data_IF_786230878350
#
_entry.id   IF_786230878350
#
_cell.length_a   1.000
_cell.length_b   1.000
_cell.length_c   1.000
_cell.angle_alpha   90.00
_cell.angle_beta   90.00
_cell.angle_gamma   90.00
#
_symmetry.space_group_name_H-M   'P 1'
#
loop_
_entity.id
_entity.type
_entity.pdbx_description
1 polymer ?
#
# COMPACT_ATOMS: atom_id res chain seq x y z
N UNK A 1 18.18 -31.14 25.71
CA UNK A 1 17.31 -31.67 24.45
C UNK A 1 15.86 -29.97 23.74
N UNK A 2 16.54 -30.08 23.11
CA UNK A 2 15.06 -28.96 22.51
C UNK A 2 14.64 -29.75 21.22
N UNK A 3 13.83 -30.95 21.47
CA UNK A 3 13.34 -31.43 20.93
C UNK A 3 11.71 -30.74 20.80
N UNK A 4 11.09 -29.68 19.60
CA UNK A 4 10.15 -29.75 19.51
C UNK A 4 10.01 -27.93 18.33
N UNK A 5 11.31 -27.48 18.03
CA UNK A 5 11.40 -26.00 17.76
C UNK A 5 12.04 -25.81 16.49
N UNK A 6 11.24 -25.73 15.08
CA UNK A 6 12.14 -25.78 14.19
C UNK A 6 12.42 -24.25 13.85
N UNK A 7 13.78 -23.83 13.21
CA UNK A 7 13.80 -22.57 12.31
C UNK A 7 13.47 -22.72 11.26
N UNK A 8 12.45 -21.12 10.86
CA UNK A 8 12.00 -21.14 10.18
C UNK A 8 12.09 -19.31 9.97
N UNK A 9 12.63 -19.11 8.33
CA UNK A 9 13.20 -17.92 8.18
C UNK A 9 13.23 -16.96 9.28
N UNK A 10 14.68 -17.14 10.30
CA UNK A 10 15.20 -16.14 10.95
C UNK A 10 14.78 -16.29 12.46
N UNK A 11 13.50 -17.14 12.97
CA UNK A 11 12.62 -17.48 14.19
C UNK A 11 12.74 -18.93 14.17
N UNK A 12 12.82 -18.66 15.57
CA UNK A 12 12.52 -20.07 16.51
C UNK A 12 11.06 -20.34 16.73
N UNK A 13 10.15 -21.29 15.85
CA UNK A 13 8.88 -21.61 16.09
C UNK A 13 8.52 -23.09 16.38
N UNK A 14 7.38 -22.85 17.57
CA UNK A 14 7.21 -24.45 18.06
C UNK A 14 6.28 -24.97 16.91
N UNK A 15 5.83 -26.33 16.71
CA UNK A 15 5.12 -26.66 15.69
C UNK A 15 3.06 -26.62 15.96
N UNK A 16 3.12 -26.51 17.60
CA UNK A 16 2.11 -25.91 18.08
C UNK A 16 1.44 -24.85 18.09
N UNK A 17 2.79 -23.47 17.88
CA UNK A 17 2.27 -22.01 17.54
C UNK A 17 2.38 -22.13 15.36
N UNK A 18 2.97 -23.14 14.84
CA UNK A 18 2.84 -22.83 13.55
C UNK A 18 1.28 -23.29 12.96
N UNK A 19 0.59 -24.23 13.86
CA UNK A 19 -0.80 -24.43 13.45
C UNK A 19 -1.75 -23.33 13.77
N UNK A 20 -1.06 -22.16 14.51
CA UNK A 20 -2.11 -20.78 14.53
C UNK A 20 -1.25 -19.88 13.30
N UNK A 21 -0.38 -19.99 13.09
CA UNK A 21 0.06 -19.41 11.81
C UNK A 21 -0.30 -19.63 9.92
N UNK A 22 -1.16 -21.09 10.22
CA UNK A 22 -1.36 -21.80 9.03
C UNK A 22 -2.15 -21.22 8.07
N UNK A 23 -3.09 -20.17 8.57
CA UNK A 23 -3.74 -19.00 7.68
C UNK A 23 -3.11 -18.20 7.32
N UNK A 24 -2.10 -17.74 8.22
CA UNK A 24 -1.64 -16.78 7.97
C UNK A 24 -0.17 -16.87 6.29
N UNK A 25 -0.04 -18.36 6.52
CA UNK A 25 0.89 -19.45 5.37
C UNK A 25 0.51 -19.33 3.67
N UNK A 26 -1.06 -19.26 3.90
CA UNK A 26 -1.97 -19.59 2.99
C UNK A 26 -2.16 -18.33 2.47
N UNK A 27 -2.59 -17.17 3.17
CA UNK A 27 -2.47 -15.47 2.63
C UNK A 27 -1.67 -15.43 1.81
N UNK A 28 -0.24 -15.66 2.83
CA UNK A 28 1.30 -15.18 2.14
C UNK A 28 1.17 -15.41 0.51
N UNK A 29 0.76 -17.07 0.75
CA UNK A 29 1.14 -17.51 -0.32
C UNK A 29 0.21 -17.47 -1.73
N UNK A 30 -1.07 -16.76 -1.29
CA UNK A 30 -1.78 -16.68 -2.34
C UNK A 30 -1.18 -14.86 -2.53
N UNK A 31 -0.79 -14.02 -2.13
CA UNK A 31 -0.40 -12.62 -2.21
C UNK A 31 1.27 -12.50 -2.99
N UNK A 32 1.45 -14.07 -2.93
CA UNK A 32 3.12 -14.20 -3.40
C UNK A 32 2.67 -14.56 -4.97
N UNK A 33 1.74 -15.69 -5.26
CA UNK A 33 1.34 -16.03 -6.34
C UNK A 33 0.60 -15.18 -7.41
N UNK A 34 -0.15 -14.19 -6.80
CA UNK A 34 -0.27 -12.73 -7.07
C UNK A 34 0.86 -12.43 -7.72
N UNK A 35 1.84 -11.92 -6.88
CA UNK A 35 3.25 -11.59 -7.42
C UNK A 35 3.73 -11.68 -8.59
N UNK A 36 3.86 -13.58 -8.38
CA UNK A 36 4.63 -14.14 -9.58
C UNK A 36 3.76 -13.60 -10.75
N UNK A 37 2.35 -13.91 -10.28
CA UNK A 37 1.66 -13.19 -12.50
C UNK A 37 2.30 -11.84 -12.69
N UNK A 38 1.44 -10.66 -11.21
CA UNK A 38 2.11 -9.44 -12.10
C UNK A 38 3.76 -9.71 -12.76
N UNK A 39 4.50 -10.41 -12.24
CA UNK A 39 5.66 -10.19 -12.53
C UNK A 39 5.82 -10.77 -14.08
N UNK A 40 5.15 -11.93 -14.61
CA UNK A 40 5.51 -12.71 -15.67
C UNK A 40 4.30 -12.02 -16.78
N UNK A 41 3.69 -11.38 -16.18
CA UNK A 41 2.48 -10.71 -17.29
C UNK A 41 2.98 -9.10 -17.70
N UNK A 42 4.54 -8.94 -17.00
CA UNK A 42 4.48 -7.48 -17.10
C UNK A 42 5.76 -7.41 -18.11
N UNK A 43 5.44 -6.05 -19.39
CA UNK A 43 6.33 -6.02 -20.18
C UNK A 43 7.49 -4.95 -19.73
N UNK A 44 7.48 -5.09 -18.57
CA UNK A 44 8.60 -3.85 -17.89
C UNK A 44 10.12 -4.91 -17.67
N UNK A 45 11.50 -4.43 -17.10
CA UNK A 45 12.38 -4.75 -17.00
C UNK A 45 12.15 -5.77 -15.69
N UNK A 46 13.04 -6.97 -15.94
CA UNK A 46 12.61 -7.79 -14.31
C UNK A 46 11.71 -8.03 -14.49
N UNK A 47 10.20 -8.09 -15.13
CA UNK A 47 9.19 -8.42 -14.50
C UNK A 47 8.48 -7.18 -13.59
N UNK A 48 8.81 -6.03 -13.24
CA UNK A 48 8.83 -5.47 -12.65
C UNK A 48 6.86 -4.57 -12.83
N UNK A 49 6.35 -4.49 -11.56
CA UNK A 49 5.38 -4.22 -11.14
C UNK A 49 5.39 -2.84 -10.07
N UNK A 50 4.09 -2.39 -10.45
CA UNK A 50 3.87 -0.98 -9.46
C UNK A 50 2.38 -1.26 -8.87
N UNK A 51 2.44 -0.57 -6.92
CA UNK A 51 1.25 -0.77 -6.32
C UNK A 51 1.24 0.44 -6.54
N UNK A 52 0.15 1.07 -5.82
CA UNK A 52 -0.69 1.72 -5.56
C UNK A 52 -2.05 1.78 -4.51
N UNK A 53 -1.88 2.72 -3.17
CA UNK A 53 -2.45 2.48 -2.10
C UNK A 53 -3.65 3.64 -2.28
N UNK A 54 -4.62 3.06 -2.46
CA UNK A 54 -5.87 4.68 -2.75
C UNK A 54 -7.29 3.55 -2.09
N UNK A 55 -7.13 4.60 -0.68
CA UNK A 55 -8.15 4.56 0.36
C UNK A 55 -8.94 5.30 0.25
N UNK A 56 -10.54 5.14 0.54
CA UNK A 56 -11.73 5.58 0.22
C UNK A 56 -12.61 5.83 0.29
N UNK A 57 -13.34 4.80 1.57
CA UNK A 57 -14.36 4.85 2.47
C UNK A 57 -14.03 5.81 3.44
N UNK A 58 -13.28 5.35 4.98
CA UNK A 58 -13.19 6.21 5.60
C UNK A 58 -12.63 7.38 5.81
N UNK A 59 -11.62 7.58 4.69
CA UNK A 59 -10.47 8.52 4.85
C UNK A 59 -11.05 10.03 4.21
N UNK A 60 -11.88 10.09 4.04
CA UNK A 60 -12.61 11.25 3.85
C UNK A 60 -12.36 12.74 4.75
N UNK A 61 -13.09 11.94 6.30
CA UNK A 61 -12.88 12.41 7.08
C UNK A 61 -11.76 12.97 7.70
N UNK A 62 -10.56 11.63 7.83
CA UNK A 62 -9.38 12.12 8.10
C UNK A 62 -8.20 13.57 7.20
N UNK A 63 -9.19 13.67 5.83
CA UNK A 63 -8.14 14.36 5.32
C UNK A 63 -9.15 16.14 5.81
N UNK A 64 -9.59 15.93 6.61
CA UNK A 64 -10.21 17.23 6.60
C UNK A 64 -9.69 17.50 8.20
N UNK A 65 -8.83 16.89 8.65
CA UNK A 65 -8.43 16.86 10.50
C UNK A 65 -7.15 17.82 9.94
N UNK A 66 -6.65 19.00 11.06
CA UNK A 66 -5.41 19.70 10.95
C UNK A 66 -4.66 19.49 10.61
N UNK A 67 -3.82 17.94 10.91
CA UNK A 67 -2.62 17.34 11.10
C UNK A 67 -2.20 16.96 9.58
N UNK A 68 -3.16 17.00 9.03
CA UNK A 68 -3.59 16.23 7.34
C UNK A 68 -4.30 17.12 6.61
N UNK A 69 -4.36 18.76 6.81
CA UNK A 69 -4.84 19.54 6.27
C UNK A 69 -3.52 20.15 5.62
N UNK A 70 -2.17 19.93 6.34
CA UNK A 70 -1.28 20.24 5.78
C UNK A 70 -1.09 20.04 3.68
N UNK A 71 -1.81 19.03 3.20
CA UNK A 71 -1.94 18.75 2.06
C UNK A 71 -3.53 19.00 1.32
N UNK A 72 -3.59 19.06 -0.18
CA UNK A 72 -4.58 19.49 -0.34
C UNK A 72 -5.69 18.57 -0.05
N UNK A 73 -7.06 18.41 -0.10
CA UNK A 73 -8.04 18.07 -0.26
C UNK A 73 -7.84 17.00 -1.23
N UNK A 74 -7.98 17.31 -2.24
CA UNK A 74 -7.68 16.16 -3.64
C UNK A 74 -6.10 15.40 -3.93
N UNK A 75 -5.29 15.92 -2.71
CA UNK A 75 -4.02 15.30 -2.64
C UNK A 75 -3.96 13.77 -1.81
N UNK A 76 -4.85 14.32 -0.66
CA UNK A 76 -5.11 13.28 0.29
C UNK A 76 -6.42 12.33 0.46
N UNK A 77 -7.26 12.60 -0.45
CA UNK A 77 -8.43 12.10 -0.98
C UNK A 77 -8.52 12.06 -2.89
N UNK A 78 -7.79 11.79 -3.58
CA UNK A 78 -7.65 12.13 -4.73
C UNK A 78 -8.61 11.36 -5.74
N UNK A 79 -9.30 12.13 -6.59
CA UNK A 79 -10.23 12.10 -7.40
C UNK A 79 -10.09 10.80 -8.16
N UNK A 80 -10.38 9.61 -8.57
CA UNK A 80 -9.82 8.21 -9.54
C UNK A 80 -9.30 8.63 -10.87
N UNK A 81 -9.93 10.43 -11.75
CA UNK A 81 -8.87 10.61 -12.87
C UNK A 81 -7.84 10.93 -12.55
N UNK A 82 -7.49 11.63 -11.37
CA UNK A 82 -6.44 12.42 -10.68
C UNK A 82 -4.95 10.60 -10.91
N UNK A 83 -5.64 9.81 -9.86
CA UNK A 83 -5.01 8.42 -9.83
C UNK A 83 -4.26 7.86 -11.08
N UNK A 84 -5.73 8.16 -11.99
CA UNK A 84 -5.63 7.56 -13.30
C UNK A 84 -4.43 7.96 -14.00
N UNK A 85 -4.50 9.39 -14.16
CA UNK A 85 -3.26 9.88 -14.53
C UNK A 85 -1.92 10.07 -14.09
N UNK A 86 -1.64 9.66 -12.71
CA UNK A 86 -0.67 9.56 -12.17
C UNK A 86 0.02 8.33 -12.62
N UNK A 87 -1.18 7.02 -12.21
CA UNK A 87 -0.94 5.50 -13.32
C UNK A 87 -0.20 5.60 -14.01
N UNK A 88 -1.17 6.00 -15.26
CA UNK A 88 -0.42 6.11 -16.62
C UNK A 88 0.69 6.71 -17.11
N UNK A 89 1.24 7.65 -15.88
CA UNK A 89 2.62 8.52 -16.50
C UNK A 89 3.55 7.83 -15.55
N UNK A 90 3.35 7.10 -14.27
CA UNK A 90 4.56 5.89 -14.09
C UNK A 90 4.15 4.92 -14.95
N UNK A 91 3.71 3.90 -15.13
CA UNK A 91 3.71 2.97 -15.65
C UNK A 91 4.40 3.28 -17.19
N UNK A 92 3.95 4.38 -17.72
CA UNK A 92 5.31 4.21 -18.73
C UNK A 92 6.28 4.60 -19.04
N UNK A 93 6.70 5.79 -17.48
CA UNK A 93 7.99 6.08 -17.09
C UNK A 93 8.92 4.70 -17.07
N UNK A 94 8.23 3.57 -16.03
CA UNK A 94 8.83 2.22 -16.09
C UNK A 94 8.37 0.81 -16.97
N UNK A 95 8.21 1.66 -18.40
CA UNK A 95 8.05 1.07 -19.17
C UNK A 95 6.89 0.00 -19.86
N UNK A 96 6.01 0.65 -18.94
CA UNK A 96 4.51 -0.15 -19.08
C UNK A 96 4.20 -1.48 -18.61
N UNK A 97 4.95 -1.03 -17.24
CA UNK A 97 4.49 -1.83 -16.16
C UNK A 97 3.18 -1.59 -15.54
N UNK A 98 2.34 -3.16 -15.54
CA UNK A 98 1.26 -2.76 -14.60
C UNK A 98 0.96 -2.32 -13.57
N UNK A 99 0.19 -1.40 -12.78
CA UNK A 99 0.27 -0.88 -11.39
C UNK A 99 -1.07 -1.71 -10.89
N UNK A 100 -0.75 -2.41 -9.87
CA UNK A 100 -1.67 -2.94 -8.77
C UNK A 100 -2.51 -2.09 -8.07
N UNK A 101 -3.93 -1.68 -8.25
CA UNK A 101 -4.30 -1.16 -7.02
C UNK A 101 -4.98 -1.42 -5.78
N UNK A 102 -4.40 -1.29 -4.95
CA UNK A 102 -4.32 -1.54 -3.20
C UNK A 102 -5.79 -0.69 -2.97
N UNK A 103 -7.01 -1.11 -2.69
CA UNK A 103 -8.57 -0.46 -2.50
C UNK A 103 -9.21 -1.23 -1.73
N UNK A 104 -10.21 -0.61 -0.95
CA UNK A 104 -11.12 -1.03 -0.25
C UNK A 104 -12.42 -1.31 -1.13
N UNK A 105 -12.28 -0.42 -2.37
CA UNK A 105 -13.42 0.06 -2.96
C UNK A 105 -13.40 -0.11 -4.35
N UNK A 106 -14.52 -1.31 -4.57
CA UNK A 106 -14.53 -1.64 -6.25
C UNK A 106 -15.01 -0.93 -6.79
N UNK A 107 -16.13 0.17 -6.47
CA UNK A 107 -16.42 1.32 -6.92
C UNK A 107 -15.80 2.08 -7.38
N UNK A 108 -14.52 2.40 -6.78
CA UNK A 108 -13.46 3.24 -6.69
C UNK A 108 -12.73 2.84 -8.13
N UNK A 109 -12.19 1.18 -7.77
CA UNK A 109 -11.64 0.30 -9.29
C UNK A 109 -12.77 0.48 -10.15
N UNK A 110 -13.52 0.45 -10.75
CA UNK A 110 -14.31 0.68 -11.80
C UNK A 110 -14.42 2.12 -12.36
N UNK A 111 -14.45 3.52 -11.45
CA UNK A 111 -13.92 4.91 -11.44
C UNK A 111 -12.56 5.21 -12.39
N UNK A 112 -11.81 4.15 -11.88
CA UNK A 112 -10.17 4.07 -12.21
C UNK A 112 -10.24 3.88 -13.47
N UNK A 113 -11.08 2.70 -13.78
CA UNK A 113 -10.75 2.05 -15.49
C UNK A 113 -11.52 3.00 -16.31
N UNK A 114 -12.90 3.37 -15.94
CA UNK A 114 -13.26 4.37 -16.76
C UNK A 114 -12.33 5.15 -17.30
N UNK A 115 -11.68 5.94 -16.30
CA UNK A 115 -10.81 7.20 -16.65
C UNK A 115 -9.52 6.53 -16.97
N UNK A 116 -9.05 5.39 -16.92
CA UNK A 116 -7.57 5.23 -17.88
C UNK A 116 -8.34 4.82 -19.34
N UNK A 117 -9.28 3.81 -19.68
CA UNK A 117 -9.83 3.81 -20.75
C UNK A 117 -9.62 5.14 -21.81
N UNK A 118 -9.85 6.63 -21.07
CA UNK A 118 -9.52 7.56 -22.27
C UNK A 118 -7.86 8.05 -21.82
N UNK A 119 -7.19 7.68 -20.77
CA UNK A 119 -5.69 7.70 -21.11
C UNK A 119 -4.26 6.83 -21.30
N UNK A 120 -4.82 5.79 -20.91
CA UNK A 120 -3.61 4.72 -21.87
C UNK A 120 -4.43 2.92 -21.31
N UNK A 121 -4.19 2.23 -22.21
CA UNK A 121 -5.52 0.72 -22.53
C UNK A 121 -4.06 -0.28 -21.34
N UNK A 122 -4.79 -0.66 -20.65
CA UNK A 122 -3.51 -1.50 -19.86
C UNK A 122 -2.95 -1.18 -18.70
N UNK A 123 -2.57 -0.57 -18.07
CA UNK A 123 -1.99 0.19 -17.11
C UNK A 123 -2.23 -0.43 -15.93
N UNK A 124 -3.31 -0.10 -15.34
CA UNK A 124 -3.91 -0.25 -14.44
C UNK A 124 -4.77 -2.14 -14.38
N UNK A 125 -4.02 -2.90 -13.60
CA UNK A 125 -4.72 -4.04 -13.25
C UNK A 125 -4.95 -3.65 -11.97
N UNK A 126 -6.33 -3.86 -11.96
CA UNK A 126 -7.23 -4.01 -10.72
C UNK A 126 -6.99 -5.21 -9.68
N UNK A 127 -6.87 -4.97 -8.28
CA UNK A 127 -7.27 -6.05 -7.33
C UNK A 127 -7.55 -7.74 -7.63
N UNK A 128 -8.85 -6.92 -9.13
CA UNK A 128 -9.87 -7.98 -10.00
C UNK A 128 -9.55 -8.13 -11.33
N UNK A 129 -8.23 -8.01 -11.69
CA UNK A 129 -7.93 -8.53 -12.72
C UNK A 129 -8.10 -10.04 -13.36
N UNK A 130 -8.87 -10.31 -13.96
CA UNK A 130 -8.90 -12.33 -13.87
C UNK A 130 -7.51 -13.37 -13.41
N UNK A 131 -6.48 -12.84 -13.99
CA UNK A 131 -5.48 -13.65 -13.57
C UNK A 131 -5.06 -13.50 -11.63
N UNK A 132 -4.87 -11.94 -11.61
CA UNK A 132 -4.68 -11.57 -10.15
C UNK A 132 -5.70 -12.18 -9.10
N UNK A 133 -7.11 -12.27 -9.51
CA UNK A 133 -8.54 -12.30 -9.13
C UNK A 133 -8.61 -14.04 -8.91
N UNK A 134 -7.80 -14.81 -9.76
CA UNK A 134 -7.57 -16.34 -9.36
C UNK A 134 -7.01 -16.68 -7.89
N UNK A 135 -5.61 -15.99 -8.32
CA UNK A 135 -4.94 -15.84 -6.32
C UNK A 135 -5.65 -15.77 -5.86
N UNK A 136 -6.36 -14.83 -5.74
CA UNK A 136 -6.85 -13.74 -4.46
C UNK A 136 -8.48 -13.78 -4.07
N UNK A 137 -9.00 -14.79 -5.05
CA UNK A 137 -10.83 -14.85 -5.21
C UNK A 137 -11.24 -15.57 -4.02
N UNK A 138 -10.76 -16.24 -3.71
CA UNK A 138 -11.28 -16.71 -2.19
C UNK A 138 -10.74 -16.28 -0.78
N UNK A 139 -9.84 -14.86 -0.87
CA UNK A 139 -9.78 -14.07 0.23
C UNK A 139 -10.95 -13.20 0.45
N UNK A 140 -11.06 -12.95 1.50
CA UNK A 140 -12.23 -11.40 1.69
C UNK A 140 -11.62 -10.65 3.24
N UNK A 141 -12.41 -9.35 3.23
CA UNK A 141 -11.57 -8.82 4.79
C UNK A 141 -10.22 -8.57 4.69
N UNK A 142 -10.14 -8.58 5.82
CA UNK A 142 -8.61 -8.96 6.94
C UNK A 142 -7.28 -10.11 5.54
N UNK A 143 -7.85 -10.85 5.39
CA UNK A 143 -7.70 -12.10 4.76
C UNK A 143 -7.01 -11.41 3.05
N UNK A 144 -7.66 -10.95 2.25
CA UNK A 144 -7.06 -10.23 1.43
C UNK A 144 -6.33 -9.34 1.58
N UNK A 145 -6.97 -8.05 2.41
CA UNK A 145 -6.00 -7.07 2.95
C UNK A 145 -4.39 -7.40 3.33
N UNK A 146 -4.47 -8.60 4.17
CA UNK A 146 -3.12 -9.23 4.12
C UNK A 146 -1.99 -9.82 2.51
N UNK A 147 -2.80 -10.56 2.21
CA UNK A 147 -2.27 -10.51 0.86
C UNK A 147 -1.65 -9.71 -0.07
N UNK A 148 -2.94 -8.51 0.05
CA UNK A 148 -2.73 -7.06 -0.69
C UNK A 148 -1.46 -6.45 -0.31
N UNK A 149 -1.08 -6.87 1.07
CA UNK A 149 0.42 -5.91 1.84
C UNK A 149 1.43 -6.84 1.18
N UNK A 150 1.18 -7.96 1.20
CA UNK A 150 2.27 -9.43 0.21
C UNK A 150 2.71 -8.57 -1.17
N UNK A 151 1.73 -8.22 -1.89
CA UNK A 151 1.34 -7.54 -3.08
C UNK A 151 2.20 -6.67 -3.36
N UNK A 152 1.94 -5.69 -2.34
CA UNK A 152 2.73 -4.03 -2.28
C UNK A 152 4.02 -4.14 -2.03
N UNK A 153 4.54 -4.77 -1.01
CA UNK A 153 5.51 -5.28 -0.35
C UNK A 153 6.87 -5.88 -1.52
N UNK A 154 5.98 -6.47 -2.35
CA UNK A 154 6.83 -6.65 -3.39
C UNK A 154 7.00 -5.84 -5.07
N UNK A 155 6.65 -5.25 -4.81
CA UNK A 155 6.24 -4.17 -6.16
C UNK A 155 7.76 -3.01 -5.59
N UNK A 156 7.81 -3.14 -7.44
CA UNK A 156 9.38 -2.37 -7.56
C UNK A 156 9.06 -0.86 -7.13
N UNK A 157 7.93 -0.47 -7.12
CA UNK A 157 7.19 1.13 -7.21
C UNK A 157 6.16 1.04 -6.11
N UNK A 158 5.74 1.38 -4.91
CA UNK A 158 4.70 1.34 -3.99
C UNK A 158 4.48 2.92 -3.70
N UNK A 159 3.39 3.32 -4.46
CA UNK A 159 2.63 4.10 -4.17
C UNK A 159 1.85 4.44 -2.78
N UNK A 160 2.40 5.41 -1.37
CA UNK A 160 1.52 5.08 -0.38
C UNK A 160 1.08 5.95 0.04
N UNK A 161 -0.27 5.71 0.43
CA UNK A 161 -1.37 6.65 1.28
C UNK A 161 -0.33 6.99 2.86
N UNK A 162 -0.66 8.31 2.38
CA UNK A 162 0.74 9.39 3.54
C UNK A 162 0.26 9.17 5.04
N UNK A 163 -1.64 8.91 5.20
CA UNK A 163 -2.11 8.49 6.58
C UNK A 163 -2.57 7.48 6.59
N UNK A 164 -2.43 6.27 5.96
CA UNK A 164 -2.83 4.76 6.14
C UNK A 164 -2.43 4.01 7.07
N UNK A 165 -2.29 3.72 8.11
CA UNK A 165 -1.85 2.66 9.12
C UNK A 165 -1.12 0.84 7.48
N UNK A 166 -2.09 0.69 6.88
CA UNK A 166 -1.62 -0.23 5.62
C UNK A 166 -0.49 0.11 5.51
N UNK A 167 -0.74 1.20 4.41
CA UNK A 167 0.61 1.74 4.01
C UNK A 167 1.90 1.87 4.80
N UNK A 168 1.82 2.02 6.04
CA UNK A 168 2.50 1.99 7.11
C UNK A 168 3.39 0.43 6.85
N UNK A 169 2.39 -0.51 7.09
CA UNK A 169 2.67 -1.73 7.65
C UNK A 169 2.97 -2.69 6.29
N UNK A 170 2.86 -2.12 4.77
CA UNK A 170 3.59 -2.26 3.63
C UNK A 170 4.81 -2.15 3.87
N UNK A 171 5.40 -1.27 4.14
CA UNK A 171 6.35 -0.47 4.19
C UNK A 171 7.37 -1.38 5.13
N UNK A 172 6.82 -1.28 6.38
CA UNK A 172 7.65 -2.09 7.92
C UNK A 172 7.56 -3.93 7.04
N UNK A 173 6.87 -4.44 5.95
CA UNK A 173 6.96 -5.95 5.72
C UNK A 173 7.89 -5.63 4.52
N UNK A 174 8.30 -4.64 3.50
CA UNK A 174 8.65 -4.46 2.72
C UNK A 174 10.82 -4.47 3.32
N UNK A 175 10.60 -3.56 4.55
CA UNK A 175 12.52 -3.38 5.23
C UNK A 175 12.50 -4.66 6.44
N UNK A 176 11.92 -5.43 6.59
CA UNK A 176 11.79 -6.45 7.59
C UNK A 176 11.54 -7.66 7.21
N UNK A 177 10.97 -8.05 6.06
CA UNK A 177 10.69 -9.44 5.71
C UNK A 177 10.77 -9.82 4.08
N UNK A 178 10.62 -8.90 3.44
CA UNK A 178 10.87 -8.88 2.50
C UNK A 178 11.95 -7.82 1.48
N UNK A 179 13.36 -7.49 2.16
CA UNK A 179 14.95 -7.48 2.18
C UNK A 179 15.24 -7.32 0.35
N UNK A 180 15.26 -8.82 0.37
CA UNK A 180 16.09 -9.02 -1.10
C UNK A 180 14.50 -8.65 -2.36
N UNK A 181 13.67 -8.81 -2.30
CA UNK A 181 12.28 -8.25 -2.74
C UNK A 181 12.37 -6.63 -2.97
N UNK A 182 12.64 -6.16 -2.16
CA UNK A 182 12.93 -4.74 -1.80
C UNK A 182 14.11 -3.81 -2.21
N UNK A 183 15.57 -4.75 -2.44
CA UNK A 183 16.57 -4.36 -3.39
C UNK A 183 16.32 -3.51 -4.38
N UNK A 184 16.28 -2.13 -4.34
CA UNK A 184 16.74 -1.07 -5.11
C UNK A 184 14.90 -0.62 -5.84
N UNK A 185 13.82 -1.32 -5.31
CA UNK A 185 12.36 -0.96 -4.75
C UNK A 185 11.66 0.11 -4.42
N UNK A 186 11.16 1.41 -4.79
CA UNK A 186 11.34 2.95 -4.41
C UNK A 186 9.93 2.64 -3.78
N UNK A 187 9.76 3.81 -2.59
CA UNK A 187 8.36 3.82 -2.38
C UNK A 187 8.30 5.68 -2.27
N UNK A 188 6.90 5.93 -2.54
CA UNK A 188 7.01 7.60 -2.33
C UNK A 188 5.16 7.80 -1.81
N UNK A 189 4.83 9.10 -1.21
CA UNK A 189 3.81 9.28 -0.97
C UNK A 189 2.78 9.69 -2.41
N UNK A 190 1.53 9.44 -2.47
CA UNK A 190 0.75 9.58 -3.30
C UNK A 190 0.37 11.03 -3.46
N UNK A 191 0.20 11.42 -2.41
CA UNK A 191 -0.17 12.97 -3.02
C UNK A 191 0.72 13.92 -2.76
N UNK A 192 1.74 13.42 -2.22
CA UNK A 192 2.91 14.21 -2.71
C UNK A 192 3.68 14.07 -4.11
N UNK A 193 3.59 13.14 -4.34
CA UNK A 193 3.65 13.14 -5.80
C UNK A 193 2.67 13.55 -6.82
N UNK A 194 1.45 13.43 -6.32
CA UNK A 194 0.67 14.12 -7.41
C UNK A 194 0.47 15.57 -7.31
N UNK A 195 0.82 16.29 -6.19
CA UNK A 195 1.64 17.51 -6.51
C UNK A 195 2.80 18.16 -6.62
N UNK A 196 3.93 16.90 -6.90
CA UNK A 196 5.01 17.47 -7.32
C UNK A 196 5.19 17.39 -9.04
N UNK A 197 4.05 16.54 -9.31
CA UNK A 197 3.63 16.24 -10.99
C UNK A 197 3.07 17.30 -11.52
N UNK A 198 2.15 18.37 -10.47
CA UNK A 198 1.57 19.81 -11.06
C UNK A 198 0.45 18.94 -11.24
N UNK A 199 -0.26 17.31 -10.71
CA UNK A 199 -2.19 16.88 -10.91
C UNK A 199 -2.80 17.39 -10.59
N UNK A 200 -1.72 18.06 -9.16
CA UNK A 200 -3.25 18.44 -7.64
C UNK A 200 -2.19 19.84 -7.57
N UNK A 201 -3.45 20.90 -7.37
CA UNK A 201 -2.57 21.97 -6.96
C UNK A 201 -2.35 22.33 -5.94
N UNK A 202 -0.85 22.74 -5.17
CA UNK A 202 -0.90 22.80 -4.18
C UNK A 202 -1.56 24.09 -3.16
N UNK A 203 -1.49 23.46 -2.34
CA UNK A 203 -2.22 24.80 -1.37
C UNK A 203 -1.47 26.38 -1.35
N UNK A 204 -1.95 27.40 -0.70
CA UNK A 204 -1.29 28.28 -0.86
C UNK A 204 -0.59 28.48 0.82
N UNK A 205 0.54 29.40 1.00
CA UNK A 205 0.95 29.45 2.67
C UNK A 205 -0.43 30.10 3.39
N UNK A 206 -0.99 30.83 2.56
CA UNK A 206 -2.58 31.01 3.58
C UNK A 206 -3.37 30.38 3.93
N UNK A 207 -3.47 28.91 3.26
CA UNK A 207 -4.42 27.70 3.65
C UNK A 207 -3.89 27.30 4.47
N UNK A 208 -2.71 27.14 5.05
CA UNK A 208 -1.42 26.10 5.57
C UNK A 208 -2.10 26.74 7.22
N UNK A 209 -3.12 26.22 7.72
CA UNK A 209 -3.09 26.91 9.07
C UNK A 209 -2.00 26.51 9.98
N UNK A 210 -1.30 27.18 10.46
CA UNK A 210 0.05 27.25 11.80
C UNK A 210 -0.63 25.82 12.29
N UNK A 211 0.38 24.85 12.13
CA UNK A 211 0.65 23.75 13.47
C UNK A 211 0.38 24.03 14.28
N UNK A 212 -0.29 23.93 15.29
CA UNK A 212 -0.61 23.83 16.73
C UNK A 212 0.98 23.40 17.59
N UNK A 213 1.12 24.45 18.63
CA UNK A 213 2.65 24.26 19.09
C UNK A 213 2.52 22.21 20.13
N UNK A 214 3.22 21.94 19.96
CA UNK A 214 3.45 20.40 20.41
C UNK A 214 3.15 20.68 21.93
N UNK A 215 2.01 20.07 22.52
CA UNK A 215 1.39 20.21 23.56
C UNK A 215 2.78 19.01 24.37
N UNK A 216 2.99 19.62 25.29
CA UNK A 216 3.91 19.09 26.31
C UNK A 216 2.91 17.99 26.80
N UNK A 217 2.93 16.87 26.84
CA UNK A 217 2.37 15.77 27.25
C UNK A 217 3.09 15.81 28.70
N UNK A 218 2.48 16.35 30.01
CA UNK A 218 3.25 15.73 31.35
C UNK A 218 3.19 14.69 31.30
N UNK A 219 4.42 13.88 31.36
CA UNK A 219 4.67 12.52 31.85
C UNK A 219 4.40 12.40 33.24
N UNK A 220 3.22 11.90 33.51
CA UNK A 220 2.69 11.96 35.20
C UNK A 220 3.72 10.68 35.39
N UNK A 221 4.44 11.05 35.97
CA UNK A 221 5.64 9.88 36.52
C UNK A 221 4.72 9.27 37.75
N UNK A 222 4.46 8.32 37.12
CA UNK A 222 3.63 6.87 38.29
C UNK A 222 4.54 7.01 39.51
N UNK A 223 3.86 7.31 40.78
CA UNK A 223 4.27 6.91 42.05
C UNK A 223 4.89 5.80 42.45
N UNK A 224 6.23 5.85 43.05
CA UNK A 224 6.83 4.30 43.27
C UNK A 224 6.12 3.40 44.24
N UNK A 225 6.09 2.17 43.44
CA UNK A 225 5.32 1.40 44.14
C UNK A 225 5.95 0.70 45.78
N UNK A 226 5.33 1.50 46.52
CA UNK A 226 5.14 1.13 47.93
C UNK A 226 5.72 0.07 48.23
N UNK A 227 6.73 -0.93 48.97
CA UNK A 227 7.48 -1.52 49.69
C UNK A 227 6.27 -2.63 50.48
#
# INVERSE_FOLDING_TARGET
GFNGLQWRRGALVSPRLSACFRPVDIIERAGLAAVGMLRESSPAPRGAFLAIHARRTDFKRFCTFPQWNVWPYEACFPPAAKVARLVAEISREWGGAPVYVLTESEDFVAELREAEGGLARGAVRAAADTFTAEALASLQGDQLALAEKVVGAHAALFVRHPGSSFSSHVGDMRDAFYREAAAGAITIDLGETLVQRGIVKPKSAEEVPPLPPPKQVAVQQRPPLAE
#
